data_IF_120656456000
#
_entry.id   IF_120656456000
#
_cell.length_a   1.000
_cell.length_b   1.000
_cell.length_c   1.000
_cell.angle_alpha   90.00
_cell.angle_beta   90.00
_cell.angle_gamma   90.00
#
_symmetry.space_group_name_H-M   'P 1'
#
loop_
_entity.id
_entity.type
_entity.pdbx_description
1 polymer ?
#
# COMPACT_ATOMS: atom_id res chain seq x y z
N UNK A 1 -18.53 2.39 0.73
CA UNK A 1 -17.77 1.75 1.91
C UNK A 1 -16.53 2.85 2.26
N UNK A 2 -16.56 3.03 3.67
CA UNK A 2 -15.62 4.32 3.50
C UNK A 2 -13.94 3.31 4.08
N UNK A 3 -13.20 4.61 3.02
CA UNK A 3 -11.72 4.18 2.85
C UNK A 3 -11.05 4.01 4.43
N UNK A 4 -10.34 2.25 4.14
CA UNK A 4 -9.24 2.48 5.29
C UNK A 4 -8.33 2.99 5.72
N UNK A 5 -7.30 2.93 5.03
CA UNK A 5 -6.21 3.84 4.00
C UNK A 5 -5.69 3.96 2.82
N UNK A 6 -5.08 3.94 1.94
CA UNK A 6 -4.71 4.08 0.64
C UNK A 6 -3.40 4.44 0.34
N UNK A 7 -3.28 4.11 -0.60
CA UNK A 7 -1.79 4.75 -1.00
C UNK A 7 -2.18 5.55 -2.40
N UNK A 8 -1.87 6.90 -2.41
CA UNK A 8 -1.97 7.84 -3.52
C UNK A 8 -0.83 7.94 -4.76
N UNK A 9 0.15 7.60 -4.20
CA UNK A 9 1.57 7.87 -4.82
C UNK A 9 2.20 9.00 -4.50
N UNK A 10 1.68 9.36 -3.52
CA UNK A 10 3.03 10.36 -3.07
C UNK A 10 3.82 10.31 -2.28
N UNK A 11 4.61 11.32 -2.08
CA UNK A 11 5.93 11.00 -1.17
C UNK A 11 6.35 12.24 -0.72
N UNK A 12 6.82 11.86 0.87
CA UNK A 12 7.31 12.79 1.68
C UNK A 12 8.54 13.49 1.29
N UNK A 13 9.37 14.96 1.41
CA UNK A 13 10.66 15.62 1.55
C UNK A 13 11.52 14.49 1.22
N UNK A 14 11.69 13.08 2.65
CA UNK A 14 12.83 12.43 1.88
C UNK A 14 12.79 11.24 1.15
N UNK A 15 11.99 11.13 0.34
CA UNK A 15 10.92 10.36 -0.79
C UNK A 15 10.46 8.93 -0.29
N UNK A 16 10.10 9.42 1.42
CA UNK A 16 9.38 7.92 1.80
C UNK A 16 8.11 8.03 1.19
N UNK A 17 7.78 6.99 0.96
CA UNK A 17 5.47 6.78 0.26
C UNK A 17 5.06 7.00 1.53
N UNK A 18 4.10 8.06 1.15
CA UNK A 18 2.68 8.30 2.08
C UNK A 18 1.54 7.52 1.92
N UNK A 19 1.04 6.81 2.72
CA UNK A 19 0.21 5.97 3.58
C UNK A 19 -0.92 7.04 4.16
N UNK A 20 -2.00 7.42 3.22
CA UNK A 20 -3.24 8.23 4.06
C UNK A 20 -4.27 6.90 4.82
N UNK A 21 -4.13 7.51 6.08
CA UNK A 21 -5.35 7.06 6.51
C UNK A 21 -6.85 8.25 6.74
N UNK A 22 -7.66 8.57 5.88
CA UNK A 22 -8.39 9.28 6.01
C UNK A 22 -9.45 9.68 7.04
N UNK A 23 -10.23 10.37 7.11
CA UNK A 23 -10.99 10.63 8.13
C UNK A 23 -12.11 9.36 8.04
N UNK A 24 -12.17 8.88 9.22
CA UNK A 24 -13.24 7.23 9.18
C UNK A 24 -13.28 7.69 11.51
N UNK A 25 -14.37 8.06 11.67
CA UNK A 25 -14.74 8.33 12.98
C UNK A 25 -15.75 6.85 13.58
N UNK A 26 -15.43 5.68 12.31
CA UNK A 26 -15.52 4.17 13.00
C UNK A 26 -13.66 3.23 12.54
N UNK A 27 -12.66 3.89 12.80
CA UNK A 27 -11.37 3.13 12.52
C UNK A 27 -11.23 2.42 14.03
N UNK A 28 -11.66 2.83 15.13
CA UNK A 28 -11.60 2.39 16.67
C UNK A 28 -12.09 0.58 16.30
N UNK A 29 -13.38 0.10 15.44
CA UNK A 29 -14.38 -0.76 15.07
C UNK A 29 -13.30 -1.78 14.23
N UNK A 30 -12.42 -1.19 13.34
CA UNK A 30 -12.04 -1.70 12.41
C UNK A 30 -11.08 -3.04 12.98
N UNK A 31 -10.96 -4.31 12.74
CA UNK A 31 -10.06 -5.58 13.60
C UNK A 31 -8.53 -4.93 12.77
N UNK A 32 -8.09 -5.61 13.75
CA UNK A 32 -6.63 -5.45 13.54
C UNK A 32 -5.99 -6.37 12.46
N UNK A 33 -6.37 -7.61 12.01
CA UNK A 33 -6.05 -8.22 11.63
C UNK A 33 -6.47 -8.06 9.75
N UNK A 34 -7.48 -6.96 9.53
CA UNK A 34 -7.96 -6.09 8.36
C UNK A 34 -6.80 -4.76 8.23
N UNK A 35 -6.49 -4.38 8.96
CA UNK A 35 -5.90 -3.35 9.10
C UNK A 35 -4.22 -3.83 8.89
N UNK A 36 -3.50 -4.70 9.60
CA UNK A 36 -2.54 -5.51 9.02
C UNK A 36 -2.74 -6.01 7.55
N UNK A 37 -3.93 -6.58 6.93
CA UNK A 37 -4.34 -7.26 5.69
C UNK A 37 -3.58 -6.15 4.58
N UNK A 38 -4.56 -4.68 5.05
CA UNK A 38 -4.28 -3.84 4.27
C UNK A 38 -2.91 -2.84 4.17
N UNK A 39 -2.42 -2.65 4.93
CA UNK A 39 -0.74 -2.37 5.40
C UNK A 39 0.23 -2.87 4.02
N UNK A 40 0.07 -4.17 5.05
CA UNK A 40 0.86 -4.98 3.75
C UNK A 40 0.97 -5.66 2.64
N UNK A 41 -0.78 -4.84 2.17
CA UNK A 41 -1.18 -4.93 0.46
C UNK A 41 -0.36 -3.93 0.43
N UNK A 42 -0.86 -2.51 0.72
CA UNK A 42 -0.20 -1.40 0.02
C UNK A 42 1.50 -1.29 0.12
N UNK A 43 2.01 -1.96 1.36
CA UNK A 43 3.91 -1.77 1.43
C UNK A 43 4.08 -2.69 0.71
N UNK A 44 3.74 -3.33 0.46
CA UNK A 44 4.11 -4.28 -0.73
C UNK A 44 4.15 -3.82 -2.26
N UNK A 45 3.06 -2.76 -2.65
CA UNK A 45 3.30 -2.36 -3.82
C UNK A 45 4.55 -1.33 -3.87
N UNK A 46 4.83 -0.42 -2.42
CA UNK A 46 5.75 0.53 -2.68
C UNK A 46 7.05 -0.51 -2.92
N UNK A 47 7.35 -1.75 -2.32
CA UNK A 47 8.31 -2.31 -1.75
C UNK A 47 8.77 -2.40 -3.27
N UNK A 48 7.75 -2.69 -4.32
CA UNK A 48 8.55 -3.02 -5.90
C UNK A 48 8.99 -1.96 -6.10
N UNK A 49 8.96 -0.70 -5.80
CA UNK A 49 9.79 0.31 -6.70
C UNK A 49 11.39 0.17 -5.66
N UNK A 50 11.63 -0.88 -4.42
CA UNK A 50 13.29 -0.91 -3.93
C UNK A 50 12.97 -1.27 -2.57
N UNK A 51 13.67 -1.92 -2.58
CA UNK A 51 14.00 -2.63 -0.83
C UNK A 51 14.40 -1.77 0.04
N UNK A 52 14.59 -0.85 0.41
CA UNK A 52 14.61 0.36 1.16
C UNK A 52 13.25 1.46 1.20
N UNK A 53 12.42 1.17 1.08
CA UNK A 53 11.06 1.77 1.22
C UNK A 53 10.86 1.91 2.80
N UNK A 54 10.75 3.33 2.92
CA UNK A 54 10.50 3.86 4.40
C UNK A 54 8.97 4.47 3.86
N UNK A 55 7.99 4.53 4.90
CA UNK A 55 7.00 4.62 5.12
C UNK A 55 6.61 6.14 6.38
N UNK A 56 6.01 7.02 5.47
CA UNK A 56 4.75 8.39 6.55
C UNK A 56 3.57 7.80 6.41
N UNK A 57 3.29 7.83 7.64
CA UNK A 57 1.69 7.75 7.78
C UNK A 57 0.84 9.53 7.57
N UNK A 58 0.12 9.30 7.32
CA UNK A 58 -0.70 10.65 7.45
C UNK A 58 -2.00 10.20 8.16
N UNK A 59 -2.65 10.59 9.44
CA UNK A 59 -3.61 9.97 10.07
C UNK A 59 -4.85 11.14 10.38
N UNK A 60 -5.51 11.00 9.61
CA UNK A 60 -6.62 12.66 9.52
C UNK A 60 -7.57 12.18 10.60
N UNK A 61 -7.59 12.77 11.83
CA UNK A 61 -8.48 12.21 13.17
C UNK A 61 -9.27 13.29 13.78
N UNK A 62 -9.00 14.93 12.80
CA UNK A 62 -9.66 15.88 12.81
C UNK A 62 -11.40 15.99 13.51
N UNK A 63 -12.03 14.99 13.17
CA UNK A 63 -13.49 14.19 13.81
C UNK A 63 -13.83 13.72 14.99
N UNK A 64 -11.98 12.97 15.48
CA UNK A 64 -12.28 11.95 16.55
C UNK A 64 -12.24 12.30 17.55
N UNK A 65 -12.10 11.59 18.33
CA UNK A 65 -11.73 11.76 20.54
C UNK A 65 -10.14 11.76 20.20
N UNK A 66 -9.74 12.19 20.99
CA UNK A 66 -8.37 11.78 21.57
C UNK A 66 -8.54 10.68 21.80
N UNK A 67 -9.30 9.77 22.72
CA UNK A 67 -9.30 8.26 23.04
C UNK A 67 -9.29 7.36 21.64
N UNK A 68 -10.01 7.90 20.52
CA UNK A 68 -10.06 6.71 19.33
C UNK A 68 -8.85 7.12 18.83
N UNK A 69 -8.16 8.42 18.52
CA UNK A 69 -6.61 8.70 18.26
C UNK A 69 -5.72 7.63 18.82
N UNK A 70 -5.94 7.66 20.38
CA UNK A 70 -4.36 6.76 20.53
C UNK A 70 -5.12 5.01 20.53
N UNK A 71 -5.90 4.55 20.32
CA UNK A 71 -6.33 3.58 19.97
C UNK A 71 -5.99 3.46 18.56
N UNK A 72 -6.71 4.24 17.59
CA UNK A 72 -5.84 4.15 15.79
C UNK A 72 -4.23 4.11 15.79
N UNK A 73 -3.78 4.64 17.15
CA UNK A 73 -2.16 4.62 16.78
C UNK A 73 -1.35 3.25 17.07
N UNK A 74 -2.19 3.05 18.36
CA UNK A 74 -2.08 2.07 18.85
C UNK A 74 -1.98 0.50 17.74
N UNK A 75 -3.09 0.15 17.21
CA UNK A 75 -4.12 -0.54 16.00
C UNK A 75 -2.85 -0.58 15.15
N UNK A 76 -2.41 0.51 14.62
CA UNK A 76 -1.61 1.17 13.14
C UNK A 76 -0.30 0.67 13.35
N UNK A 77 0.37 0.84 14.74
CA UNK A 77 1.48 0.73 15.28
C UNK A 77 1.87 -1.19 14.98
N UNK A 78 1.01 -1.57 15.59
CA UNK A 78 0.78 -3.37 16.02
C UNK A 78 0.84 -3.68 14.67
N UNK A 79 0.42 -3.09 13.51
CA UNK A 79 -0.65 -4.08 12.17
C UNK A 79 0.44 -3.69 11.01
N UNK A 80 1.62 -2.54 11.42
CA UNK A 80 2.46 -1.94 10.61
C UNK A 80 3.89 -3.22 10.30
N UNK A 81 3.56 -3.59 8.68
CA UNK A 81 4.81 -4.65 8.07
C UNK A 81 6.28 -4.43 7.81
N UNK A 82 6.40 -3.25 8.71
CA UNK A 82 8.01 -2.69 7.98
C UNK A 82 8.34 -1.32 8.61
N UNK A 83 9.24 -0.48 7.88
CA UNK A 83 10.05 0.50 8.41
C UNK A 83 9.25 1.39 8.74
N UNK A 84 8.17 1.98 9.19
CA UNK A 84 7.53 2.72 9.53
C UNK A 84 8.43 3.96 10.24
N UNK A 85 8.86 5.58 9.09
CA UNK A 85 9.56 6.02 9.44
C UNK A 85 8.97 7.21 10.40
N UNK A 86 7.89 7.97 10.02
CA UNK A 86 7.37 8.98 10.85
C UNK A 86 5.39 8.36 10.71
N UNK A 87 5.10 9.16 11.73
CA UNK A 87 3.46 9.36 11.86
C UNK A 87 3.05 10.79 11.66
N UNK A 88 2.15 11.49 10.97
CA UNK A 88 1.57 13.00 11.27
C UNK A 88 0.20 12.94 11.27
N UNK A 89 -0.23 13.37 12.30
CA UNK A 89 -1.22 13.53 12.53
C UNK A 89 -2.16 14.40 12.57
N UNK A 90 -3.15 14.79 12.20
CA UNK A 90 -4.42 15.88 11.94
C UNK A 90 -5.03 15.62 13.30
N UNK A 91 -4.89 16.19 14.22
CA UNK A 91 -5.58 15.88 15.58
C UNK A 91 -7.09 16.25 15.74
N UNK A 92 -7.52 15.99 16.42
CA UNK A 92 -9.00 16.54 16.89
C UNK A 92 -9.23 18.06 17.40
N UNK A 93 -10.28 19.06 16.87
CA UNK A 93 -10.17 20.17 17.08
C UNK A 93 -10.67 20.89 18.19
N UNK A 94 -12.04 19.94 18.28
CA UNK A 94 -13.25 19.93 19.72
C UNK A 94 -12.63 19.74 21.17
N UNK A 95 -12.59 20.63 22.37
CA UNK A 95 -13.76 21.76 22.47
C UNK A 95 -13.18 22.70 23.96
N UNK A 96 -11.85 22.51 23.71
CA UNK A 96 -11.28 23.27 25.65
C UNK A 96 -9.93 23.36 25.14
N UNK A 97 -9.53 24.40 24.77
CA UNK A 97 -8.32 24.86 25.39
C UNK A 97 -7.20 24.95 24.15
N UNK A 98 -6.72 25.88 23.76
CA UNK A 98 -5.37 26.40 23.18
C UNK A 98 -4.45 26.54 24.09
N UNK A 99 -4.84 26.67 25.45
CA UNK A 99 -3.67 26.63 26.86
C UNK A 99 -3.58 25.41 27.66
N UNK A 100 -4.33 24.39 27.57
CA UNK A 100 -4.51 23.45 28.83
C UNK A 100 -3.87 22.37 27.68
N UNK A 101 -3.68 22.11 26.58
CA UNK A 101 -3.49 20.76 25.59
C UNK A 101 -1.75 20.98 25.78
N UNK A 102 -1.27 21.65 25.72
CA UNK A 102 0.60 22.24 25.86
C UNK A 102 0.55 21.45 27.89
N UNK A 103 0.05 21.04 28.82
CA UNK A 103 -0.04 20.84 29.89
C UNK A 103 -0.16 19.33 30.18
N UNK A 104 -1.36 19.31 29.67
CA UNK A 104 -2.03 17.64 30.15
C UNK A 104 -1.40 16.91 28.75
N UNK A 105 -0.93 16.91 27.56
CA UNK A 105 -0.10 16.79 26.29
C UNK A 105 1.03 16.91 26.49
N UNK A 106 1.81 17.13 27.46
CA UNK A 106 3.34 16.60 27.59
C UNK A 106 3.59 15.09 27.63
N UNK A 107 2.92 14.50 26.37
CA UNK A 107 2.80 12.79 25.89
C UNK A 107 4.18 12.77 26.14
N UNK A 108 4.77 12.15 27.01
CA UNK A 108 6.77 11.50 26.50
C UNK A 108 6.31 10.85 25.71
N UNK A 109 7.23 10.84 25.02
CA UNK A 109 7.44 9.94 23.63
C UNK A 109 7.09 8.37 24.62
N UNK A 110 7.20 7.64 25.57
CA UNK A 110 6.80 6.51 26.51
C UNK A 110 5.85 6.22 26.68
N UNK A 111 4.90 7.07 26.22
CA UNK A 111 3.22 6.78 26.57
C UNK A 111 2.90 6.26 25.23
N UNK A 112 3.39 6.67 24.22
CA UNK A 112 3.30 5.50 23.01
C UNK A 112 4.23 4.56 23.05
N UNK A 113 3.77 3.24 22.89
CA UNK A 113 4.66 2.13 22.76
C UNK A 113 5.60 2.26 21.30
N UNK A 114 5.31 3.08 20.60
CA UNK A 114 5.99 3.43 19.19
C UNK A 114 6.93 4.29 19.40
N UNK A 115 8.42 3.46 19.53
CA UNK A 115 10.04 3.70 19.35
C UNK A 115 9.97 4.96 18.13
N UNK A 116 8.72 5.49 17.56
CA UNK A 116 9.10 5.84 15.97
C UNK A 116 8.23 7.61 16.35
N UNK A 117 8.95 8.27 15.50
CA UNK A 117 8.48 9.82 15.46
C UNK A 117 7.20 10.40 15.23
N UNK A 118 6.18 10.50 16.12
CA UNK A 118 4.81 11.08 16.12
C UNK A 118 4.25 12.47 15.96
N UNK A 119 3.64 13.36 15.56
CA UNK A 119 4.01 14.26 14.85
C UNK A 119 2.53 14.79 15.00
N UNK A 120 1.90 15.86 16.19
CA UNK A 120 0.52 16.31 16.21
C UNK A 120 0.84 17.67 15.31
N UNK A 121 0.07 17.80 14.37
CA UNK A 121 -0.25 18.78 13.55
C UNK A 121 -1.94 19.48 13.77
N UNK A 122 -1.39 20.94 13.43
CA UNK A 122 -2.97 21.73 14.17
C UNK A 122 -3.98 22.13 13.04
N UNK A 123 -3.26 21.94 11.66
CA UNK A 123 -3.90 22.32 10.60
C UNK A 123 -3.41 21.49 9.26
N UNK A 124 -4.25 21.39 8.40
CA UNK A 124 -3.63 20.54 7.17
C UNK A 124 -2.31 21.65 6.00
N UNK A 125 -2.34 22.60 6.76
CA UNK A 125 -1.10 23.66 5.77
C UNK A 125 -0.03 23.24 6.80
N UNK A 126 0.23 22.70 8.13
CA UNK A 126 1.33 22.19 8.78
C UNK A 126 1.80 20.70 8.05
N UNK A 127 0.92 20.14 7.14
CA UNK A 127 1.95 19.10 6.31
C UNK A 127 2.85 19.24 5.06
N UNK A 128 2.44 20.71 5.40
CA UNK A 128 3.64 21.40 4.09
C UNK A 128 4.78 21.38 4.54
N UNK A 129 5.24 21.34 5.86
CA UNK A 129 6.65 21.10 6.59
C UNK A 129 6.92 20.19 6.11
N UNK A 130 6.43 18.71 6.29
CA UNK A 130 6.68 17.81 5.33
C UNK A 130 6.88 16.99 4.52
N UNK A 131 5.56 17.41 3.07
CA UNK A 131 5.67 17.19 1.63
C UNK A 131 5.64 18.38 0.99
N UNK A 132 5.38 18.48 -0.23
CA UNK A 132 4.90 18.98 -1.10
C UNK A 132 3.87 19.31 -1.46
N UNK A 133 2.58 20.00 -1.40
CA UNK A 133 1.33 20.29 -2.36
C UNK A 133 1.10 19.12 -3.17
N UNK A 134 1.15 19.22 -3.90
CA UNK A 134 1.73 18.24 -5.40
C UNK A 134 1.74 16.07 -4.84
N UNK A 135 1.93 16.81 -3.52
CA UNK A 135 2.07 14.39 -3.27
C UNK A 135 0.83 14.67 -2.03
N UNK A 136 0.05 15.93 -1.86
CA UNK A 136 -1.05 15.35 -0.97
C UNK A 136 -2.39 15.77 -1.80
N UNK A 137 -3.36 14.74 -1.38
CA UNK A 137 -4.82 14.90 -2.00
C UNK A 137 -5.44 16.24 -2.02
N UNK A 138 -6.13 16.58 -2.41
CA UNK A 138 -7.07 17.93 -2.55
C UNK A 138 -7.69 17.68 -0.89
N UNK A 139 -8.25 16.87 0.13
CA UNK A 139 -8.60 16.53 1.40
C UNK A 139 -7.94 16.86 2.16
N UNK A 140 -6.19 16.77 1.84
CA UNK A 140 -5.27 17.46 2.52
C UNK A 140 -4.64 18.55 2.02
N UNK A 141 -5.18 19.07 1.71
CA UNK A 141 -4.53 20.52 1.25
C UNK A 141 -3.53 20.62 0.36
N UNK A 142 -3.78 19.97 -0.98
CA UNK A 142 -2.89 19.76 -2.02
C UNK A 142 -3.52 19.60 -3.26
N UNK A 143 -2.50 19.19 -4.67
CA UNK A 143 -3.19 18.91 -5.31
C UNK A 143 -3.31 17.90 -6.26
N UNK A 144 -2.56 16.70 -5.79
CA UNK A 144 -2.30 15.14 -6.14
C UNK A 144 -3.74 14.91 -6.03
N UNK A 145 -4.42 14.45 -8.36
CA UNK A 145 -5.62 13.85 -7.99
C UNK A 145 -5.64 12.34 -7.35
N UNK A 146 -6.71 11.80 -7.15
CA UNK A 146 -6.86 10.65 -6.39
C UNK A 146 -8.03 10.27 -6.35
N UNK A 147 -8.80 8.69 -6.93
CA UNK A 147 -9.99 8.58 -6.81
C UNK A 147 -9.54 6.96 -5.85
N UNK A 148 -10.40 6.47 -4.88
CA UNK A 148 -9.63 5.23 -4.59
C UNK A 148 -10.10 4.25 -4.97
N UNK A 149 -11.45 4.12 -5.46
CA UNK A 149 -12.25 3.48 -6.52
C UNK A 149 -11.42 3.27 -7.42
N UNK A 150 -11.23 4.35 -8.34
CA UNK A 150 -10.41 4.03 -9.82
C UNK A 150 -9.32 2.87 -9.53
N UNK A 151 -8.52 3.88 -8.38
CA UNK A 151 -7.41 2.91 -8.46
C UNK A 151 -7.57 1.33 -7.54
N UNK A 152 -8.91 1.12 -6.97
CA UNK A 152 -9.05 -0.46 -6.73
C UNK A 152 -9.48 -1.25 -8.29
N UNK A 153 -10.45 -0.24 -9.10
CA UNK A 153 -10.48 -1.14 -10.20
C UNK A 153 -9.49 -1.49 -10.98
N UNK A 154 -8.01 -0.27 -11.16
CA UNK A 154 -6.67 -0.42 -12.15
C UNK A 154 -5.94 -1.43 -11.17
N UNK A 155 -5.49 -0.94 -9.85
CA UNK A 155 -5.02 -2.77 -9.67
C UNK A 155 -5.79 -3.88 -9.61
N UNK A 156 -6.95 -4.24 -9.91
CA UNK A 156 -7.58 -5.63 -9.75
C UNK A 156 -7.07 -6.24 -11.33
N UNK A 157 -6.87 -4.86 -12.15
CA UNK A 157 -6.66 -4.91 -13.83
C UNK A 157 -5.48 -5.49 -13.97
N UNK A 158 -4.81 -4.80 -13.58
CA UNK A 158 -3.13 -4.90 -13.65
C UNK A 158 -2.87 -6.17 -13.19
N UNK A 159 -3.29 -6.59 -11.51
CA UNK A 159 -3.02 -7.92 -11.02
C UNK A 159 -3.37 -8.90 -11.91
N UNK A 160 -4.62 -8.94 -12.37
CA UNK A 160 -5.33 -10.15 -13.26
C UNK A 160 -4.51 -10.07 -14.63
N UNK A 161 -3.84 -9.24 -15.09
CA UNK A 161 -3.20 -9.04 -16.36
C UNK A 161 -1.87 -9.62 -15.83
N UNK A 162 -1.18 -9.19 -14.65
CA UNK A 162 -0.01 -10.00 -14.34
C UNK A 162 -0.09 -11.52 -14.19
N UNK A 163 -1.20 -12.05 -13.54
CA UNK A 163 -1.43 -13.34 -13.66
C UNK A 163 -1.40 -14.21 -14.73
N UNK A 164 -1.75 -13.76 -15.62
CA UNK A 164 -2.27 -14.36 -16.95
C UNK A 164 -0.94 -14.06 -17.72
N UNK A 165 0.30 -12.86 -17.95
CA UNK A 165 1.15 -12.95 -18.15
C UNK A 165 1.88 -14.14 -17.80
N UNK A 166 2.13 -14.11 -16.90
CA UNK A 166 2.76 -15.47 -15.92
C UNK A 166 2.44 -16.47 -16.21
N UNK A 167 1.10 -17.14 -16.28
CA UNK A 167 1.02 -18.46 -16.76
C UNK A 167 0.80 -18.65 -18.18
N UNK A 168 1.35 -17.51 -18.90
CA UNK A 168 1.59 -17.70 -20.57
C UNK A 168 3.06 -18.14 -20.80
N UNK A 169 3.75 -16.92 -19.81
CA UNK A 169 5.18 -17.80 -19.80
C UNK A 169 5.56 -18.86 -18.90
N UNK A 170 4.60 -19.76 -18.33
CA UNK A 170 5.19 -20.63 -17.77
C UNK A 170 4.59 -21.83 -18.71
N UNK A 171 3.67 -21.32 -19.74
CA UNK A 171 3.07 -22.89 -20.74
C UNK A 171 4.31 -22.68 -21.92
N UNK A 172 4.90 -21.27 -22.41
CA UNK A 172 5.55 -21.07 -23.17
C UNK A 172 7.31 -21.88 -22.78
N UNK A 173 7.58 -21.59 -21.51
CA UNK A 173 8.50 -22.08 -20.77
C UNK A 173 8.96 -23.87 -21.20
N UNK A 174 7.50 -24.45 -20.18
CA UNK A 174 7.05 -25.71 -20.66
C UNK A 174 7.37 -26.57 -22.44
N UNK A 175 6.96 -26.12 -22.91
CA UNK A 175 6.86 -26.36 -24.52
C UNK A 175 8.08 -26.32 -24.71
N UNK A 176 8.96 -25.25 -24.44
CA UNK A 176 10.20 -25.23 -24.87
C UNK A 176 11.67 -25.93 -24.49
N UNK A 177 11.03 -26.60 -22.79
CA UNK A 177 11.43 -27.54 -22.25
C UNK A 177 11.51 -29.17 -23.08
N UNK A 178 10.35 -29.56 -23.22
CA UNK A 178 9.52 -30.42 -24.21
C UNK A 178 10.07 -30.73 -25.81
N UNK A 179 10.42 -29.52 -26.45
CA UNK A 179 10.94 -29.33 -27.47
C UNK A 179 12.43 -29.86 -27.24
N UNK A 180 13.38 -28.95 -26.58
CA UNK A 180 14.46 -29.38 -25.87
C UNK A 180 14.93 -30.80 -25.43
N UNK A 181 14.45 -31.26 -24.72
CA UNK A 181 14.41 -32.60 -24.06
C UNK A 181 13.51 -33.74 -25.00
N UNK A 182 13.29 -33.42 -25.91
CA UNK A 182 12.49 -34.70 -27.18
C UNK A 182 13.51 -35.45 -27.93
N UNK A 183 14.05 -36.45 -27.60
CA UNK A 183 14.59 -37.50 -27.64
C UNK A 183 13.88 -38.07 -29.19
N UNK A 184 14.99 -37.60 -30.21
CA UNK A 184 14.74 -38.08 -31.62
C UNK A 184 14.81 -39.90 -32.37
N UNK A 185 13.37 -40.31 -32.30
CA UNK A 185 13.30 -41.62 -32.28
C UNK A 185 14.54 -42.35 -34.08
N UNK A 186 15.10 -43.09 -34.33
CA UNK A 186 15.96 -43.85 -35.06
C UNK A 186 15.24 -43.73 -36.52
N UNK A 187 14.04 -43.88 -36.06
CA UNK A 187 12.64 -44.04 -37.58
C UNK A 187 12.26 -42.89 -37.82
N UNK A 188 12.32 -42.55 -39.49
CA UNK A 188 11.53 -41.40 -40.32
C UNK A 188 10.12 -41.18 -39.74
N UNK A 189 9.17 -41.93 -39.23
CA UNK A 189 7.59 -42.30 -39.51
C UNK A 189 7.33 -41.51 -37.88
N UNK A 190 8.18 -41.97 -37.10
CA UNK A 190 8.36 -41.35 -35.43
C UNK A 190 8.25 -40.30 -35.42
N UNK A 191 9.58 -39.56 -36.01
CA UNK A 191 10.13 -38.10 -36.29
C UNK A 191 8.79 -37.03 -37.06
N UNK A 192 8.04 -37.71 -38.26
CA UNK A 192 7.10 -37.03 -38.65
C UNK A 192 6.01 -37.04 -37.64
N UNK A 193 5.70 -37.66 -36.98
CA UNK A 193 4.65 -37.81 -35.99
C UNK A 193 4.52 -36.94 -35.26
N UNK A 194 6.16 -36.80 -34.33
CA UNK A 194 6.13 -35.67 -33.27
C UNK A 194 6.40 -34.39 -33.65
N UNK A 195 6.84 -34.13 -34.81
CA UNK A 195 6.63 -33.00 -35.48
C UNK A 195 5.13 -32.28 -36.05
N UNK A 196 3.82 -33.28 -36.26
CA UNK A 196 2.62 -32.69 -36.10
C UNK A 196 2.21 -32.81 -35.26
N UNK A 197 3.06 -33.15 -33.98
CA UNK A 197 1.80 -33.00 -32.78
C UNK A 197 2.39 -31.72 -32.00
N UNK A 198 3.68 -31.35 -32.75
CA UNK A 198 4.84 -30.24 -32.21
C UNK A 198 3.66 -29.10 -32.77
N UNK A 199 3.26 -29.25 -34.30
CA UNK A 199 2.96 -27.93 -35.13
C UNK A 199 1.45 -27.75 -34.73
N UNK A 200 1.21 -28.88 -34.21
CA UNK A 200 -0.88 -28.47 -33.78
C UNK A 200 -0.53 -28.12 -32.42
N UNK A 201 0.41 -28.25 -31.26
CA UNK A 201 0.08 -27.47 -30.33
C UNK A 201 0.67 -26.15 -30.36
N UNK A 202 1.35 -25.95 -31.45
CA UNK A 202 2.41 -24.56 -31.34
C UNK A 202 1.27 -23.70 -32.14
N UNK A 203 -0.07 -24.25 -32.90
CA UNK A 203 -1.13 -23.48 -33.89
C UNK A 203 -1.98 -23.33 -32.16
N UNK A 204 -2.39 -24.15 -31.43
CA UNK A 204 -3.09 -23.98 -30.11
C UNK A 204 -2.45 -22.64 -29.42
N UNK A 205 -1.17 -22.47 -29.61
CA UNK A 205 -0.57 -21.01 -28.16
C UNK A 205 -0.92 -20.18 -29.33
N UNK A 206 -1.13 -19.92 -30.40
CA UNK A 206 -1.65 -18.60 -31.39
C UNK A 206 -3.26 -18.33 -31.35
#
# INVERSE_FOLDING_TARGET
MQDIAFLSGGRGRDNAWIITFPENCNFRCIPEDVIAKVLTYLTSIARQSGADSRFTIILDRRRDTWSSLKISLQKISASFPGSLHLVLVLRPTSFLQRTFTDIGFRFSQEDFMLKLPVVMLSSVSDLLTYTDDKQLTPELGGTLQYCHSEWIIFRNAIEKFAVTVKQMAQMLQSFGTELAEAELPDDIPSIEEILAAHAERYRLLK
#
